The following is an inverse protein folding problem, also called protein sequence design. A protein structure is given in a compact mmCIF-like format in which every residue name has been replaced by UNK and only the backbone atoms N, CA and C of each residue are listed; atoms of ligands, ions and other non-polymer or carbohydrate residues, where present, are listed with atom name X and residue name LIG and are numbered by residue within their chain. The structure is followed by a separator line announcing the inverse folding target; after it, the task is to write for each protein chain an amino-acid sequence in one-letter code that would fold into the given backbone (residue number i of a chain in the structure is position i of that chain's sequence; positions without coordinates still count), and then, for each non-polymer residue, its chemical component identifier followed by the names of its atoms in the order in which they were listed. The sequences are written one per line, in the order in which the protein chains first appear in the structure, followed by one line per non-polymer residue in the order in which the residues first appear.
data_IF_809742942515
#
_entry.id   IF_809742942515
#
_cell.length_a   1.000
_cell.length_b   1.000
_cell.length_c   1.000
_cell.angle_alpha   90.00
_cell.angle_beta   90.00
_cell.angle_gamma   90.00
#
_symmetry.space_group_name_H-M   'P 1'
#
loop_
_entity.id
_entity.type
_entity.pdbx_description
1 polymer ?
#
# COMPACT_ATOMS: atom_id res chain seq x y z
N UNK A 1 12.69 -10.85 -4.46
CA UNK A 1 12.53 -11.74 -4.81
C UNK A 1 12.73 -12.87 -3.66
N UNK A 2 13.93 -12.73 -3.27
CA UNK A 2 14.42 -13.21 -1.90
C UNK A 2 13.31 -13.41 -0.69
N UNK A 3 12.24 -14.18 0.13
CA UNK A 3 11.83 -13.58 0.70
C UNK A 3 10.63 -13.12 0.29
N UNK A 4 10.16 -12.55 -0.39
CA UNK A 4 9.18 -11.87 -0.77
C UNK A 4 7.73 -12.05 -1.13
N UNK A 5 6.47 -11.35 -1.35
CA UNK A 5 5.36 -12.74 -2.28
C UNK A 5 5.40 -11.86 -3.51
N UNK A 6 5.59 -12.67 -4.39
CA UNK A 6 5.58 -11.92 -5.87
C UNK A 6 4.13 -12.60 -6.16
N UNK A 7 3.10 -11.47 -7.33
CA UNK A 7 2.19 -11.86 -8.15
C UNK A 7 2.63 -12.73 -9.35
N UNK A 8 3.94 -12.58 -9.53
CA UNK A 8 4.29 -13.12 -11.13
C UNK A 8 4.54 -14.74 -10.98
N UNK A 9 4.81 -14.85 -9.48
CA UNK A 9 5.18 -16.49 -9.20
C UNK A 9 3.68 -17.09 -9.00
N UNK A 10 2.74 -16.19 -8.04
CA UNK A 10 1.44 -16.64 -8.17
C UNK A 10 0.73 -17.03 -9.11
N UNK A 11 0.65 -15.73 -10.10
CA UNK A 11 0.27 -16.23 -11.73
C UNK A 11 0.35 -16.64 -12.47
N UNK A 12 1.48 -17.36 -12.73
CA UNK A 12 2.28 -18.49 -13.33
C UNK A 12 1.86 -19.66 -12.06
N UNK A 13 1.64 -19.77 -10.91
CA UNK A 13 0.76 -21.09 -10.20
C UNK A 13 0.04 -21.28 -9.91
N UNK A 14 -1.03 -20.21 -10.22
CA UNK A 14 -2.62 -20.14 -10.38
C UNK A 14 -3.18 -21.00 -11.53
N UNK A 15 -2.48 -20.36 -12.67
CA UNK A 15 -2.04 -20.72 -14.17
C UNK A 15 -1.81 -22.24 -14.63
N UNK A 16 -0.95 -22.84 -13.65
CA UNK A 16 -0.52 -24.41 -13.85
C UNK A 16 -1.42 -24.75 -12.99
N UNK A 17 -1.95 -24.81 -11.90
CA UNK A 17 -3.31 -25.05 -11.18
C UNK A 17 -4.05 -25.45 -11.29
N UNK A 18 -4.52 -24.09 -12.74
CA UNK A 18 -5.97 -24.97 -13.41
C UNK A 18 -5.85 -25.91 -14.46
N UNK A 19 -4.39 -25.94 -14.79
CA UNK A 19 -4.00 -27.38 -15.95
C UNK A 19 -4.37 -28.28 -15.14
N UNK A 20 -3.86 -28.67 -13.88
CA UNK A 20 -3.42 -30.27 -13.22
C UNK A 20 -4.50 -30.09 -12.50
N UNK A 21 -5.49 -29.72 -12.35
CA UNK A 21 -6.51 -29.99 -11.36
C UNK A 21 -6.67 -29.96 -10.04
N UNK A 22 -6.36 -28.51 -9.87
CA UNK A 22 -6.18 -27.72 -8.47
C UNK A 22 -6.80 -26.60 -8.96
N UNK A 23 -7.87 -26.32 -9.49
CA UNK A 23 -8.67 -25.53 -10.02
C UNK A 23 -9.58 -24.18 -9.14
N UNK A 24 -9.86 -24.72 -7.81
CA UNK A 24 -10.32 -24.35 -6.62
C UNK A 24 -8.64 -23.54 -5.76
N UNK A 25 -7.91 -23.84 -5.78
CA UNK A 25 -6.74 -23.39 -5.21
C UNK A 25 -6.33 -22.75 -6.26
N UNK A 26 -6.37 -23.06 -7.43
CA UNK A 26 -6.14 -21.48 -8.86
C UNK A 26 -6.64 -20.21 -8.41
N UNK A 27 -8.07 -20.36 -7.95
CA UNK A 27 -8.86 -19.40 -7.75
C UNK A 27 -8.80 -18.60 -6.78
N UNK A 28 -8.23 -18.99 -5.39
CA UNK A 28 -8.17 -18.72 -4.02
C UNK A 28 -7.22 -17.84 -4.10
N UNK A 29 -6.09 -18.10 -5.11
CA UNK A 29 -4.82 -17.55 -5.14
C UNK A 29 -4.83 -16.28 -6.16
N UNK A 30 -5.84 -16.37 -7.42
CA UNK A 30 -6.40 -15.24 -8.25
C UNK A 30 -7.19 -14.21 -6.60
N UNK A 31 -7.99 -15.06 -6.06
CA UNK A 31 -8.81 -13.80 -4.89
C UNK A 31 -7.78 -13.16 -4.18
N UNK A 32 -6.74 -14.10 -3.60
CA UNK A 32 -5.93 -13.47 -2.48
C UNK A 32 -5.29 -12.37 -3.13
N UNK A 33 -4.65 -12.38 -4.51
CA UNK A 33 -4.16 -11.19 -5.23
C UNK A 33 -4.68 -10.39 -5.61
N UNK A 34 -6.58 -10.52 -5.76
CA UNK A 34 -7.38 -9.43 -6.14
C UNK A 34 -7.23 -8.60 -4.75
N UNK A 35 -7.50 -8.92 -3.69
CA UNK A 35 -7.61 -8.34 -2.14
C UNK A 35 -6.21 -7.81 -1.60
N UNK A 36 -4.90 -8.39 -2.29
CA UNK A 36 -3.65 -7.72 -1.64
C UNK A 36 -4.06 -6.29 -3.08
N UNK A 37 -3.96 -6.26 -4.15
CA UNK A 37 -4.09 -5.64 -5.36
C UNK A 37 -5.05 -4.12 -4.83
N UNK A 38 -6.21 -4.92 -4.00
CA UNK A 38 -7.09 -3.71 -3.07
C UNK A 38 -6.06 -2.92 -2.34
N UNK A 39 -5.87 -4.08 -1.38
CA UNK A 39 -5.37 -3.09 -0.29
C UNK A 39 -4.00 -1.84 -0.92
N UNK A 40 -3.58 -2.15 -1.77
CA UNK A 40 -2.21 -1.42 -2.23
C UNK A 40 -2.62 -0.52 -3.38
N UNK A 41 -3.39 0.17 -3.55
CA UNK A 41 -3.83 0.96 -4.66
C UNK A 41 -4.04 0.46 -6.00
N UNK A 42 -5.45 -0.43 -5.62
CA UNK A 42 -5.83 -1.24 -6.95
C UNK A 42 -4.82 -1.38 -7.91
N UNK A 43 -3.64 -1.66 -7.94
CA UNK A 43 -2.83 -1.87 -8.75
C UNK A 43 -1.97 -3.46 -8.18
N UNK A 44 -1.58 -3.98 -9.24
CA UNK A 44 -1.08 -5.89 -8.50
C UNK A 44 0.70 -4.55 -8.82
N UNK A 45 1.09 -4.68 -7.27
CA UNK A 45 2.82 -4.35 -7.19
C UNK A 45 3.75 -5.77 -7.81
N UNK A 46 4.71 -5.47 -8.48
CA UNK A 46 5.45 -6.93 -8.86
C UNK A 46 6.38 -7.50 -7.46
N UNK A 47 6.39 -7.08 -6.50
CA UNK A 47 6.91 -7.47 -4.81
C UNK A 47 6.09 -6.96 -3.68
N UNK A 48 6.01 -7.64 -3.40
CA UNK A 48 5.55 -7.06 -1.53
C UNK A 48 6.80 -7.65 -0.49
N UNK A 49 6.84 -7.04 0.67
CA UNK A 49 7.71 -8.14 1.45
C UNK A 49 7.20 -9.28 2.08
N UNK A 50 7.54 -9.89 2.58
CA UNK A 50 7.15 -11.09 3.01
C UNK A 50 6.58 -10.88 4.26
N UNK A 51 6.43 -11.86 5.09
CA UNK A 51 6.29 -12.01 6.58
C UNK A 51 6.67 -11.46 7.46
N UNK A 52 7.07 -10.29 7.86
CA UNK A 52 8.05 -10.13 8.96
C UNK A 52 7.46 -10.71 10.16
N UNK A 53 8.60 -11.22 11.28
CA UNK A 53 8.07 -10.73 12.40
C UNK A 53 7.32 -10.03 13.09
N UNK A 54 6.01 -10.27 13.91
CA UNK A 54 5.27 -9.32 14.11
C UNK A 54 6.33 -8.67 15.14
N UNK A 55 6.55 -7.04 14.84
CA UNK A 55 7.04 -6.35 15.70
C UNK A 55 6.32 -5.96 17.16
N UNK A 56 6.68 -6.41 18.48
CA UNK A 56 5.81 -5.80 19.36
C UNK A 56 4.95 -4.28 19.09
N UNK A 57 3.72 -4.19 18.89
CA UNK A 57 3.38 -3.06 18.50
C UNK A 57 3.43 -1.73 19.87
N UNK A 58 4.74 -0.88 19.41
CA UNK A 58 4.78 0.18 20.28
C UNK A 58 3.68 0.89 21.20
N UNK A 59 3.92 1.15 22.50
CA UNK A 59 3.19 2.07 23.29
C UNK A 59 3.53 3.15 23.49
N UNK A 60 2.74 4.30 22.61
CA UNK A 60 2.96 5.64 22.11
C UNK A 60 2.61 6.44 23.01
N UNK A 61 3.40 7.04 23.43
CA UNK A 61 2.75 8.33 24.90
C UNK A 61 2.91 9.82 24.18
N UNK A 62 2.21 10.61 23.64
CA UNK A 62 2.13 12.06 23.05
C UNK A 62 2.15 12.64 24.28
N UNK A 63 3.56 13.82 24.04
CA UNK A 63 3.66 15.01 25.28
C UNK A 63 2.57 16.03 24.66
N UNK A 64 1.97 16.72 25.53
CA UNK A 64 1.46 17.59 25.04
C UNK A 64 2.59 18.93 25.43
N UNK A 65 2.78 19.87 24.15
CA UNK A 65 3.60 20.85 23.76
C UNK A 65 3.34 22.27 23.89
N UNK A 66 1.83 22.52 23.68
CA UNK A 66 0.52 23.29 23.95
C UNK A 66 1.30 24.62 24.82
N UNK A 67 1.82 24.33 26.23
CA UNK A 67 1.83 25.54 27.03
C UNK A 67 3.83 25.79 26.24
N UNK A 68 4.47 25.45 25.78
CA UNK A 68 5.62 25.41 25.12
C UNK A 68 5.83 25.88 24.04
N UNK A 69 4.96 25.95 22.80
CA UNK A 69 4.80 26.48 21.49
C UNK A 69 5.06 27.86 21.74
N UNK A 70 5.17 28.17 20.66
CA UNK A 70 5.24 30.10 20.66
C UNK A 70 5.66 30.85 19.72
N UNK A 71 5.52 29.59 18.71
CA UNK A 71 5.31 30.43 17.20
C UNK A 71 3.87 29.95 16.44
N UNK A 72 3.66 30.44 15.43
CA UNK A 72 2.50 30.32 14.28
C UNK A 72 2.84 29.60 13.12
N UNK A 73 1.84 29.10 12.58
CA UNK A 73 1.99 27.70 11.37
C UNK A 73 1.57 28.72 10.47
N UNK A 74 0.61 29.53 10.57
CA UNK A 74 0.07 30.12 9.63
C UNK A 74 0.27 31.48 9.55
N UNK A 75 0.83 31.98 8.33
CA UNK A 75 1.02 33.53 8.02
C UNK A 75 2.09 34.47 8.56
N UNK A 76 1.84 35.41 9.20
CA UNK A 76 3.31 36.60 9.58
C UNK A 76 3.09 36.09 11.45
N UNK A 77 2.17 35.33 11.69
CA UNK A 77 1.94 35.56 13.27
C UNK A 77 0.98 36.29 13.64
N UNK A 78 1.04 36.44 15.08
CA UNK A 78 0.25 37.80 15.59
C UNK A 78 0.84 38.33 16.49
N UNK A 79 0.56 39.56 17.19
CA UNK A 79 1.62 40.22 17.92
C UNK A 79 1.98 39.52 19.10
N UNK A 80 3.04 39.39 19.64
CA UNK A 80 3.89 38.56 20.16
C UNK A 80 4.09 36.84 19.87
N UNK A 81 3.33 37.02 19.08
CA UNK A 81 3.57 35.35 18.66
C UNK A 81 4.20 35.36 17.04
N UNK A 82 5.74 35.16 16.81
CA UNK A 82 6.31 35.36 15.34
C UNK A 82 5.62 34.08 14.78
N UNK A 83 5.12 34.41 13.38
CA UNK A 83 5.23 33.34 12.32
C UNK A 83 5.91 32.29 12.01
N UNK A 84 5.97 31.91 11.12
CA UNK A 84 6.90 29.92 11.17
C UNK A 84 7.88 30.62 10.77
N UNK A 85 8.53 31.46 9.57
CA UNK A 85 9.91 31.12 9.58
C UNK A 85 10.05 33.33 9.09
N UNK A 86 8.79 33.97 9.57
CA UNK A 86 8.93 35.52 9.57
C UNK A 86 8.08 35.92 8.35
N UNK A 87 8.07 34.99 7.24
CA UNK A 87 8.01 35.69 5.99
C UNK A 87 6.28 34.90 5.28
N UNK A 88 5.65 35.21 5.80
CA UNK A 88 4.55 35.53 5.45
C UNK A 88 3.40 34.41 5.60
N UNK A 89 2.92 34.18 3.64
CA UNK A 89 2.03 33.49 3.59
C UNK A 89 3.35 31.94 3.37
N UNK A 90 4.58 32.21 3.19
CA UNK A 90 5.71 30.92 3.38
C UNK A 90 5.72 30.23 4.12
N UNK A 91 4.52 29.21 4.70
CA UNK A 91 4.71 29.01 6.08
C UNK A 91 3.64 27.08 6.00
N UNK A 92 3.44 27.11 6.76
CA UNK A 92 2.83 25.57 6.89
C UNK A 92 1.13 25.50 7.24
N UNK A 93 0.42 26.59 7.22
CA UNK A 93 -0.90 26.76 7.63
C UNK A 93 -1.86 25.18 6.92
N UNK A 94 -1.42 24.64 6.52
CA UNK A 94 -2.37 23.00 5.97
C UNK A 94 -1.71 22.54 6.83
N UNK A 95 -0.99 22.35 8.15
CA UNK A 95 -1.06 20.93 8.94
C UNK A 95 -1.80 21.30 9.81
N UNK A 96 -2.32 19.86 9.96
CA UNK A 96 -3.63 19.79 10.75
C UNK A 96 -3.04 19.61 12.06
N UNK A 97 -3.73 19.92 13.32
CA UNK A 97 -3.76 20.31 14.48
C UNK A 97 -4.73 18.93 14.89
N UNK A 98 -4.48 18.96 16.64
CA UNK A 98 -4.56 17.82 17.54
C UNK A 98 -4.17 16.54 17.16
N UNK A 99 -4.80 15.60 17.95
CA UNK A 99 -4.61 14.14 17.48
C UNK A 99 -4.41 14.07 16.05
N UNK A 100 -2.73 13.45 15.93
CA UNK A 100 -2.36 12.90 14.30
C UNK A 100 -1.49 11.45 14.07
N UNK A 101 -1.84 10.52 13.20
CA UNK A 101 -0.85 9.57 13.06
C UNK A 101 0.36 10.39 11.67
N UNK A 102 1.22 10.37 11.55
CA UNK A 102 2.12 10.51 10.71
C UNK A 102 2.69 9.62 10.69
N UNK A 103 3.96 9.23 9.82
CA UNK A 103 4.06 8.32 9.40
C UNK A 103 4.45 6.76 10.27
N UNK A 104 2.87 6.84 10.59
CA UNK A 104 2.73 5.75 11.62
C UNK A 104 3.50 5.91 13.17
N UNK A 105 3.44 7.03 13.79
CA UNK A 105 3.82 7.61 15.01
C UNK A 105 2.33 8.49 15.48
N UNK A 106 2.26 8.54 16.30
CA UNK A 106 1.07 9.49 16.60
C UNK A 106 1.45 10.77 17.27
N UNK A 107 1.13 11.97 17.12
CA UNK A 107 1.35 13.40 17.92
C UNK A 107 0.61 14.05 18.07
N UNK A 108 0.44 14.83 19.13
CA UNK A 108 -0.35 15.79 19.42
C UNK A 108 0.19 17.61 19.16
N UNK A 109 -0.84 17.83 17.79
CA UNK A 109 -0.50 19.52 17.42
C UNK A 109 -1.16 20.18 18.65
N UNK A 110 -0.25 21.59 19.05
CA UNK A 110 -1.41 22.56 19.26
C UNK A 110 -2.39 23.36 18.63
N UNK A 111 -3.13 23.30 18.67
CA UNK A 111 -4.45 24.22 18.15
C UNK A 111 -4.41 25.46 17.98
N UNK A 112 -3.79 26.05 17.02
CA UNK A 112 -3.93 27.66 17.12
C UNK A 112 -5.17 28.55 17.28
N UNK A 113 -6.35 27.97 17.40
CA UNK A 113 -7.63 28.84 17.23
C UNK A 113 -7.40 28.97 18.84
N UNK A 114 -7.29 27.65 19.78
CA UNK A 114 -7.44 27.78 21.29
C UNK A 114 -6.05 27.92 22.38
N UNK A 115 -5.10 27.73 21.16
CA UNK A 115 -3.95 28.53 22.32
C UNK A 115 -2.87 29.66 21.56
N UNK A 116 -3.69 30.89 21.17
CA UNK A 116 -3.36 31.82 21.22
C UNK A 116 -2.53 31.83 20.01
N UNK A 117 -3.01 31.39 18.93
CA UNK A 117 -1.97 31.26 18.05
C UNK A 117 -0.84 30.55 17.59
N UNK A 118 -0.48 29.85 19.34
CA UNK A 118 0.74 29.40 18.98
C UNK A 118 0.37 28.01 18.89
N UNK A 119 1.09 27.29 17.35
CA UNK A 119 0.80 25.99 17.21
C UNK A 119 2.25 25.20 16.88
N UNK A 120 3.56 25.54 17.15
CA UNK A 120 4.99 24.84 17.50
C UNK A 120 5.72 25.69 18.23
N UNK A 121 7.15 25.22 18.63
CA UNK A 121 8.02 25.62 19.12
C UNK A 121 9.19 25.77 17.90
N UNK A 122 9.29 26.99 17.95
CA UNK A 122 10.25 27.44 16.92
C UNK A 122 11.35 27.90 17.66
N UNK A 123 12.96 27.32 17.52
CA UNK A 123 14.12 27.61 18.02
C UNK A 123 14.98 28.33 17.00
N UNK A 124 15.68 29.50 17.36
CA UNK A 124 16.41 30.13 16.82
C UNK A 124 16.81 31.58 17.64
N UNK A 125 18.27 31.87 16.77
CA UNK A 125 18.77 33.23 17.92
C UNK A 125 18.30 34.53 17.44
N UNK A 126 17.19 34.56 16.05
CA UNK A 126 16.42 35.58 15.51
C UNK A 126 15.59 36.18 16.64
N UNK A 127 15.77 37.29 16.61
CA UNK A 127 15.08 38.47 16.82
C UNK A 127 13.25 38.05 17.21
N UNK A 128 12.83 37.73 18.35
CA UNK A 128 11.42 37.27 18.19
C UNK A 128 10.88 35.68 18.47
N UNK A 129 12.42 34.82 18.11
CA UNK A 129 12.21 33.14 18.79
C UNK A 129 12.85 33.06 19.93
N UNK A 130 12.46 31.98 20.81
CA UNK A 130 13.47 31.49 22.02
C UNK A 130 14.31 30.90 21.46
N UNK A 131 15.60 31.06 22.01
CA UNK A 131 16.93 29.92 21.82
C UNK A 131 16.69 29.22 22.44
N UNK A 132 15.54 29.03 23.86
CA UNK A 132 15.97 27.67 24.01
C UNK A 132 14.47 27.14 24.89
N UNK A 133 14.28 26.05 24.93
CA UNK A 133 13.16 25.48 25.52
C UNK A 133 12.48 24.20 26.11
N UNK A 134 12.40 24.29 27.49
CA UNK A 134 12.94 23.26 28.35
C UNK A 134 11.50 22.46 28.46
N UNK A 135 10.89 21.32 27.99
CA UNK A 135 9.98 20.47 28.15
C UNK A 135 10.29 19.43 29.52
N UNK A 136 9.13 19.30 30.71
CA UNK A 136 9.07 19.06 31.53
C UNK A 136 8.48 17.29 30.89
N UNK A 137 9.55 15.61 31.17
CA UNK A 137 8.61 14.79 30.63
C UNK A 137 8.24 13.73 31.66
N UNK A 138 8.54 13.60 32.91
CA UNK A 138 8.45 13.03 34.02
C UNK A 138 8.39 11.20 33.72
N UNK A 139 9.32 10.82 32.70
CA UNK A 139 8.77 9.57 32.09
C UNK A 139 10.25 8.94 31.73
N UNK A 140 10.38 7.42 31.71
CA UNK A 140 11.36 6.55 30.81
C UNK A 140 10.68 6.50 29.12
N UNK A 141 11.96 6.42 29.02
CA UNK A 141 11.33 6.10 26.85
C UNK A 141 12.13 5.37 26.30
N UNK A 142 12.20 4.31 25.36
CA UNK A 142 13.26 3.70 24.65
C UNK A 142 13.30 4.58 23.41
N UNK A 143 12.47 5.57 23.11
CA UNK A 143 12.60 6.25 21.70
C UNK A 143 11.70 7.79 22.11
N UNK A 144 12.45 8.52 21.41
CA UNK A 144 12.05 9.94 21.35
C UNK A 144 11.64 10.08 19.99
N UNK A 145 10.06 10.29 19.57
CA UNK A 145 9.86 10.75 18.04
C UNK A 145 9.90 12.42 18.37
N UNK A 146 10.61 12.93 17.27
CA UNK A 146 9.93 14.33 17.07
C UNK A 146 9.61 14.64 15.57
N UNK A 147 8.16 15.33 15.66
CA UNK A 147 7.35 15.93 14.24
C UNK A 147 8.49 17.12 14.34
N UNK A 148 9.47 17.60 13.58
CA UNK A 148 10.24 18.88 12.86
C UNK A 148 10.68 19.01 11.36
N UNK A 149 11.52 20.10 11.37
CA UNK A 149 12.01 20.76 10.22
C UNK A 149 12.70 21.88 10.39
N UNK A 150 13.45 22.19 9.67
CA UNK A 150 14.51 23.27 9.87
C UNK A 150 14.50 24.37 8.55
N UNK A 151 14.77 25.10 8.22
CA UNK A 151 15.51 26.24 7.51
C UNK A 151 16.47 27.51 8.03
N UNK A 152 17.26 28.18 7.05
CA UNK A 152 18.34 28.66 7.03
C UNK A 152 19.35 28.03 7.51
N UNK A 153 19.50 27.01 7.72
CA UNK A 153 20.78 26.32 8.23
C UNK A 153 22.16 27.09 7.87
N UNK A 154 23.78 27.04 8.77
CA UNK A 154 24.68 27.19 8.33
C UNK A 154 25.12 26.17 7.11
N UNK A 155 26.06 26.65 6.93
CA UNK A 155 27.47 25.72 6.52
C UNK A 155 27.40 24.26 6.92
N UNK A 156 27.69 24.19 8.36
CA UNK A 156 28.05 22.51 9.03
C UNK A 156 26.15 21.94 8.81
N UNK A 157 25.33 22.55 8.71
CA UNK A 157 24.01 22.21 8.41
C UNK A 157 23.08 21.87 10.50
N UNK A 158 23.98 22.27 11.12
CA UNK A 158 23.20 22.24 12.58
C UNK A 158 21.83 23.47 13.03
N UNK A 159 21.48 23.19 13.29
CA UNK A 159 19.94 23.56 13.53
C UNK A 159 19.79 23.98 15.10
N UNK A 160 20.27 23.06 15.77
CA UNK A 160 19.77 23.31 17.53
C UNK A 160 20.72 21.26 18.33
N UNK A 161 20.77 21.39 18.72
CA UNK A 161 20.52 20.26 20.14
C UNK A 161 19.05 20.00 21.06
N UNK A 162 18.60 18.83 20.96
CA UNK A 162 18.33 18.22 21.58
C UNK A 162 19.28 17.72 23.20
N UNK A 163 19.09 18.33 23.81
CA UNK A 163 19.25 17.71 25.67
C UNK A 163 18.35 16.98 26.11
N UNK A 164 18.27 16.10 26.53
CA UNK A 164 17.61 14.95 27.50
C UNK A 164 18.16 14.92 28.81
N UNK A 165 17.58 15.61 29.65
CA UNK A 165 18.09 15.39 31.22
C UNK A 165 17.56 14.20 32.07
N UNK A 166 18.21 13.30 33.11
CA UNK A 166 17.77 12.60 33.86
C UNK A 166 17.27 12.96 35.27
N UNK A 167 16.68 12.27 35.52
CA UNK A 167 16.46 12.78 37.13
C UNK A 167 17.60 13.04 38.09
N UNK A 168 18.46 11.82 38.07
CA UNK A 168 19.85 11.23 38.58
C UNK A 168 20.97 12.03 38.13
N UNK A 169 20.46 13.39 37.58
CA UNK A 169 21.50 14.27 37.43
C UNK A 169 22.11 14.21 35.87
N UNK A 170 22.31 12.94 35.58
CA UNK A 170 22.71 12.74 34.32
C UNK A 170 21.94 13.22 33.34
N UNK A 171 22.92 13.58 31.89
CA UNK A 171 22.47 14.28 30.88
C UNK A 171 23.35 13.42 29.57
N UNK A 172 21.97 13.51 28.18
CA UNK A 172 22.57 13.02 27.09
C UNK A 172 22.36 14.11 26.16
N UNK A 173 23.24 14.19 24.62
CA UNK A 173 22.93 15.48 24.15
C UNK A 173 22.89 14.60 22.88
N UNK A 174 22.17 15.49 22.09
CA UNK A 174 22.42 15.05 20.74
C UNK A 174 21.94 16.05 19.23
N UNK A 175 22.82 16.72 18.80
CA UNK A 175 22.71 17.98 17.70
C UNK A 175 21.63 17.04 16.63
N UNK A 176 21.10 18.78 16.39
CA UNK A 176 20.08 18.46 15.02
C UNK A 176 20.82 19.13 14.20
N UNK A 177 20.69 17.87 13.01
CA UNK A 177 22.12 18.08 11.62
C UNK A 177 20.68 17.90 10.59
N UNK A 178 20.69 19.46 9.51
CA UNK A 178 20.30 18.58 7.97
C UNK A 178 20.81 18.09 7.48
N UNK A 179 20.34 16.94 7.04
CA UNK A 179 20.62 15.95 5.98
C UNK A 179 20.95 14.49 6.82
N UNK A 180 20.69 14.54 8.03
CA UNK A 180 20.79 13.60 8.96
C UNK A 180 19.84 13.18 9.60
N UNK A 181 19.05 14.18 10.89
CA UNK A 181 17.40 13.40 12.02
C UNK A 181 17.28 14.62 11.50
N UNK A 182 17.35 15.90 10.24
CA UNK A 182 16.09 16.65 10.09
C UNK A 182 16.31 17.08 8.59
N UNK A 183 15.21 17.47 8.28
CA UNK A 183 15.59 18.40 6.47
C UNK A 183 15.05 19.47 6.56
N UNK A 184 15.08 20.00 5.43
CA UNK A 184 14.33 21.64 5.08
C UNK A 184 12.66 21.22 4.81
N UNK A 185 12.29 22.01 5.17
CA UNK A 185 10.44 21.95 5.32
C UNK A 185 10.26 22.54 3.25
N UNK A 186 11.19 22.94 2.87
CA UNK A 186 10.81 22.52 1.35
C UNK A 186 11.08 21.30 0.93
N UNK A 187 10.63 20.82 -0.45
CA UNK A 187 10.80 19.23 -0.80
C UNK A 187 11.61 18.52 -0.07
N UNK A 188 10.76 18.32 0.81
CA UNK A 188 11.40 17.17 2.29
C UNK A 188 12.03 16.18 1.49
N UNK A 189 13.03 15.38 2.05
CA UNK A 189 13.21 14.28 1.47
C UNK A 189 14.01 13.50 2.62
N UNK A 190 13.89 12.06 2.74
CA UNK A 190 13.95 11.40 3.65
C UNK A 190 15.75 10.96 4.05
N UNK A 191 16.26 11.36 5.10
CA UNK A 191 17.74 11.18 5.22
C UNK A 191 18.09 9.73 5.56
N UNK A 192 18.71 9.47 6.69
CA UNK A 192 18.68 8.36 6.87
C UNK A 192 17.40 7.57 7.32
N UNK A 193 16.66 6.61 6.67
CA UNK A 193 15.32 5.86 6.20
C UNK A 193 15.46 5.22 7.56
N UNK A 194 16.65 4.64 8.63
CA UNK A 194 16.22 4.04 9.70
C UNK A 194 15.60 4.60 11.08
N UNK A 195 15.99 5.75 10.75
CA UNK A 195 15.53 6.94 11.87
C UNK A 195 14.37 7.61 11.43
N UNK A 196 14.69 8.62 10.52
CA UNK A 196 13.99 9.40 9.86
C UNK A 196 12.87 8.70 8.80
N UNK A 197 11.54 9.89 8.84
CA UNK A 197 10.69 9.64 7.67
C UNK A 197 10.04 10.79 7.60
N UNK A 198 9.91 11.07 6.04
CA UNK A 198 8.85 12.56 5.62
C UNK A 198 7.45 11.85 6.60
N UNK A 199 6.84 12.75 7.24
CA UNK A 199 5.46 12.22 7.83
C UNK A 199 4.09 13.12 7.87
N UNK A 200 4.53 14.04 7.11
CA UNK A 200 3.70 15.38 6.16
C UNK A 200 3.68 15.87 5.15
N UNK A 201 3.42 16.24 4.18
CA UNK A 201 3.38 16.94 2.85
C UNK A 201 1.65 18.15 2.57
N UNK A 202 2.17 19.47 2.24
CA UNK A 202 1.13 19.79 1.94
C UNK A 202 1.74 21.12 1.25
N UNK A 203 1.01 21.85 0.83
CA UNK A 203 1.43 22.95 0.12
C UNK A 203 1.07 24.71 0.74
N UNK A 204 1.59 25.86 -0.03
CA UNK A 204 1.29 26.75 0.18
C UNK A 204 1.53 27.58 -0.70
N UNK A 205 1.54 29.51 -0.53
CA UNK A 205 1.46 30.33 -1.71
C UNK A 205 3.02 30.01 -2.54
N UNK A 206 4.20 29.64 -2.00
CA UNK A 206 5.46 29.29 -2.54
C UNK A 206 5.90 28.15 -3.37
N UNK A 207 5.58 27.32 -2.17
CA UNK A 207 5.45 26.02 -3.10
C UNK A 207 4.66 24.75 -2.61
N UNK A 208 4.51 24.40 -3.51
CA UNK A 208 3.15 22.55 -3.60
C UNK A 208 3.57 21.71 -2.88
N UNK A 209 4.82 21.58 -2.22
CA UNK A 209 5.17 20.36 -1.20
C UNK A 209 6.71 20.92 -0.28
N UNK A 210 5.41 21.43 0.37
CA UNK A 210 6.54 21.74 1.51
C UNK A 210 5.78 20.55 2.26
N UNK A 211 6.87 20.27 4.06
CA UNK A 211 6.31 19.06 4.82
C UNK A 211 6.96 18.99 5.88
N UNK A 212 7.04 17.82 6.71
CA UNK A 212 8.16 17.63 8.07
C UNK A 212 8.47 16.58 7.84
N UNK A 213 9.44 16.45 9.16
CA UNK A 213 10.16 14.89 9.03
C UNK A 213 9.48 14.45 10.43
N UNK A 214 9.64 13.23 10.66
CA UNK A 214 9.56 12.12 12.09
C UNK A 214 10.70 11.83 11.80
N UNK A 215 11.64 12.32 13.08
CA UNK A 215 12.61 11.42 13.46
C UNK A 215 12.58 10.76 15.29
N UNK A 216 13.14 9.63 15.02
CA UNK A 216 13.51 8.82 16.23
C UNK A 216 14.69 9.16 16.61
N UNK A 217 14.89 9.70 17.96
CA UNK A 217 15.91 9.62 18.61
C UNK A 217 16.17 8.40 19.90
N UNK A 218 17.03 7.72 19.56
CA UNK A 218 16.97 6.36 20.30
C UNK A 218 17.38 7.23 22.15
N UNK A 219 17.34 7.13 22.88
CA UNK A 219 17.24 7.00 24.17
C UNK A 219 18.51 6.29 24.65
N UNK A 220 19.83 6.43 25.13
CA UNK A 220 20.99 5.45 25.37
C UNK A 220 20.30 4.90 27.09
N UNK A 221 19.57 5.49 26.97
CA UNK A 221 19.16 5.10 28.53
C UNK A 221 17.85 5.03 29.26
N UNK A 222 17.04 3.95 27.82
CA UNK A 222 15.58 3.60 28.31
C UNK A 222 14.95 3.31 29.82
N UNK A 223 15.62 3.00 30.59
CA UNK A 223 15.48 2.46 31.84
C UNK A 223 15.00 3.81 32.77
N UNK A 224 15.79 5.25 32.42
CA UNK A 224 16.21 6.37 33.60
C UNK A 224 14.85 6.60 33.22
N UNK A 225 14.45 7.58 34.42
CA UNK A 225 12.86 9.33 34.20
C UNK A 225 13.54 9.73 33.62
N UNK A 226 13.53 10.30 32.36
CA UNK A 226 13.84 12.06 31.80
C UNK A 226 12.81 12.88 32.63
N UNK A 227 13.45 13.36 33.21
CA UNK A 227 13.00 14.62 33.66
C UNK A 227 12.57 16.17 32.73
N UNK A 228 13.24 16.11 31.86
CA UNK A 228 13.01 17.38 30.97
C UNK A 228 13.71 16.71 29.67
N UNK A 229 13.08 17.32 28.68
CA UNK A 229 13.81 17.68 27.08
C UNK A 229 14.45 19.25 26.70
N UNK A 230 15.43 19.67 27.01
CA UNK A 230 15.71 21.00 26.10
C UNK A 230 16.13 21.14 24.34
N UNK A 231 14.95 22.31 24.19
CA UNK A 231 15.40 22.04 22.52
C UNK A 231 16.29 23.65 22.85
N UNK A 232 17.85 23.79 22.34
CA UNK A 232 18.53 24.60 21.90
C UNK A 232 19.07 24.75 20.85
N UNK A 233 19.01 26.25 20.78
CA UNK A 233 19.40 26.87 18.71
C UNK A 233 20.87 26.72 19.06
N UNK A 234 21.26 26.29 17.42
CA UNK A 234 23.02 26.27 17.26
C UNK A 234 23.37 27.91 17.14
N UNK A 235 24.68 28.15 17.14
CA UNK A 235 24.95 29.29 16.79
C UNK A 235 24.57 29.96 15.02
N UNK A 236 24.44 30.97 15.25
CA UNK A 236 23.79 31.50 13.99
C UNK A 236 22.59 32.04 13.67
N UNK A 237 21.92 31.93 12.56
CA UNK A 237 20.45 32.60 12.51
C UNK A 237 19.77 31.09 12.13
N UNK A 238 20.05 30.18 12.17
CA UNK A 238 19.06 29.14 11.51
C UNK A 238 17.74 28.82 12.37
N UNK A 239 16.47 28.15 11.83
CA UNK A 239 15.51 28.18 12.00
C UNK A 239 15.12 26.75 12.38
N UNK A 240 14.91 26.15 14.07
CA UNK A 240 14.41 24.58 13.76
C UNK A 240 12.93 25.03 14.69
N UNK A 241 12.15 24.38 13.90
CA UNK A 241 10.37 24.19 14.35
C UNK A 241 10.21 22.31 14.76
N UNK A 242 9.31 22.31 15.87
CA UNK A 242 8.70 21.64 16.80
C UNK A 242 7.83 21.58 16.68
N UNK A 243 6.94 20.25 15.87
CA UNK A 243 5.56 20.65 15.95
C UNK A 243 4.90 19.80 16.42
N UNK A 244 5.42 18.81 17.46
CA UNK A 244 5.11 17.47 18.16
C UNK A 244 6.28 16.65 18.20
N UNK A 245 6.22 16.20 20.02
CA UNK A 245 6.99 14.60 20.66
C UNK A 245 6.28 13.80 21.01
N UNK A 246 6.86 12.46 20.93
CA UNK A 246 6.64 11.38 21.22
C UNK A 246 7.22 10.17 22.17
N UNK A 247 6.97 9.69 22.79
CA UNK A 247 7.72 8.53 23.36
C UNK A 247 6.94 7.51 22.94
N UNK A 248 8.14 6.42 23.26
CA UNK A 248 7.48 4.90 22.63
C UNK A 248 8.77 4.04 23.30
N UNK A 249 7.92 2.97 24.12
CA UNK A 249 8.43 1.66 24.92
C UNK A 249 9.43 1.11 24.38
N UNK A 250 9.35 1.39 22.43
CA UNK A 250 10.38 0.54 21.90
C UNK A 250 11.55 0.83 21.39
N UNK A 251 12.82 0.01 20.54
CA UNK A 251 13.44 0.92 19.92
C UNK A 251 13.08 1.74 18.48
N UNK A 252 13.70 2.64 17.82
CA UNK A 252 13.53 3.35 16.53
C UNK A 252 12.69 2.32 15.28
N UNK A 253 11.41 2.56 15.52
CA UNK A 253 11.42 1.83 14.15
C UNK A 253 10.34 2.94 13.40
N UNK A 254 10.04 2.62 11.91
CA UNK A 254 8.93 3.30 10.82
C UNK A 254 8.35 2.25 10.28
N UNK A 255 7.00 2.63 9.79
CA UNK A 255 6.09 1.62 8.97
C UNK A 255 7.31 1.55 8.05
N UNK A 256 7.32 0.04 7.55
CA UNK A 256 8.04 -0.31 6.29
C UNK A 256 6.81 -0.59 5.47
N UNK A 257 7.11 0.32 4.25
CA UNK A 257 6.19 -0.17 2.89
C UNK A 257 6.41 -1.85 2.50
N UNK A 258 5.41 -2.26 2.51
CA UNK A 258 4.73 -3.41 2.20
C UNK A 258 5.44 -3.99 0.55
N UNK A 259 5.73 -2.57 -0.13
CA UNK A 259 6.37 -2.43 -1.34
C UNK A 259 7.69 -3.00 -1.39
N UNK A 260 8.09 -3.66 -2.67
CA UNK A 260 9.08 -3.59 -2.86
C UNK A 260 9.40 -3.14 -4.53
N UNK A 261 9.90 -1.70 -4.85
CA UNK A 261 10.30 -1.06 -5.71
C UNK A 261 11.37 -1.45 -6.71
N UNK A 262 12.06 -3.19 -6.64
CA UNK A 262 12.91 -3.52 -7.31
C UNK A 262 12.93 -4.20 -9.18
N UNK A 263 11.48 -4.51 -9.44
CA UNK A 263 10.85 -4.78 -10.92
C UNK A 263 9.97 -4.34 -11.32
N UNK A 264 9.56 -4.01 -12.21
CA UNK A 264 8.62 -3.53 -12.86
C UNK A 264 6.92 -4.35 -12.60
N UNK A 265 6.03 -3.09 -12.42
CA UNK A 265 4.57 -3.55 -11.75
C UNK A 265 4.15 -4.79 -13.00
N UNK A 266 4.29 -3.79 -14.34
CA UNK A 266 3.40 -4.77 -15.70
C UNK A 266 3.63 -6.43 -15.59
N UNK A 267 4.63 -6.92 -15.00
CA UNK A 267 5.28 -8.26 -14.91
C UNK A 267 4.22 -8.84 -14.26
N UNK A 268 4.25 -8.79 -13.03
CA UNK A 268 2.95 -9.08 -12.13
C UNK A 268 1.65 -9.07 -12.89
N UNK A 269 1.07 -7.90 -13.10
CA UNK A 269 -0.21 -8.02 -13.76
C UNK A 269 -0.35 -9.00 -15.17
N UNK A 270 0.64 -8.95 -15.74
CA UNK A 270 0.60 -9.52 -16.90
C UNK A 270 0.53 -11.05 -16.29
N UNK A 271 1.00 -11.77 -15.51
CA UNK A 271 1.45 -13.28 -15.36
C UNK A 271 -0.02 -13.12 -14.45
N UNK A 272 -0.66 -12.36 -13.49
CA UNK A 272 -2.33 -12.40 -13.10
C UNK A 272 -3.28 -12.48 -14.25
N UNK A 273 -2.82 -11.48 -15.20
CA UNK A 273 -4.17 -11.49 -16.38
C UNK A 273 -3.95 -12.43 -17.40
N UNK A 274 -2.98 -12.82 -17.23
CA UNK A 274 -2.53 -14.47 -18.21
C UNK A 274 -3.23 -15.67 -17.61
N UNK A 275 -3.27 -15.75 -15.75
CA UNK A 275 -4.40 -16.95 -15.14
C UNK A 275 -5.40 -16.48 -15.39
N UNK A 276 -5.74 -15.45 -15.22
CA UNK A 276 -7.35 -15.07 -15.57
C UNK A 276 -8.19 -15.61 -16.48
N UNK A 277 -6.97 -14.99 -18.15
CA UNK A 277 -7.41 -15.21 -19.58
C UNK A 277 -7.54 -16.92 -19.20
N UNK A 278 -6.41 -17.18 -19.62
CA UNK A 278 -5.85 -18.87 -20.15
C UNK A 278 -6.56 -19.65 -19.07
N UNK A 279 -6.85 -19.17 -17.61
CA UNK A 279 -6.88 -20.69 -16.91
C UNK A 279 -8.12 -20.24 -16.29
N UNK A 280 -8.36 -19.22 -16.17
CA UNK A 280 -9.96 -19.20 -15.49
C UNK A 280 -10.95 -18.71 -16.66
N UNK A 281 -11.37 -18.27 -17.29
CA UNK A 281 -11.98 -17.88 -17.98
C UNK A 281 -11.44 -18.92 -19.49
N UNK A 282 -10.53 -19.68 -19.18
CA UNK A 282 -10.37 -20.88 -20.24
C UNK A 282 -10.03 -20.67 -21.75
N UNK A 283 -9.65 -19.16 -22.15
CA UNK A 283 -9.39 -18.88 -23.71
C UNK A 283 -7.89 -19.05 -23.85
N UNK A 284 -7.55 -19.88 -25.33
CA UNK A 284 -6.32 -19.61 -25.32
C UNK A 284 -6.23 -20.13 -26.91
N UNK A 285 -5.59 -19.20 -27.62
CA UNK A 285 -5.58 -19.29 -29.21
C UNK A 285 -4.44 -20.46 -29.49
N UNK A 286 -5.23 -21.37 -30.28
CA UNK A 286 -4.03 -22.29 -30.54
C UNK A 286 -3.80 -22.37 -31.90
N UNK A 287 -3.89 -21.15 -32.58
CA UNK A 287 -3.45 -20.57 -33.77
C UNK A 287 -3.25 -19.55 -33.98
N UNK A 288 -4.01 -18.63 -35.23
CA UNK A 288 -3.29 -17.21 -35.39
C UNK A 288 -5.09 -16.35 -35.52
N UNK A 289 -5.05 -15.76 -34.79
CA UNK A 289 -6.33 -14.30 -34.42
C UNK A 289 -7.42 -15.33 -33.97
N UNK A 290 -7.04 -16.31 -33.42
CA UNK A 290 -8.70 -17.15 -32.83
C UNK A 290 -9.12 -17.87 -34.17
N UNK A 291 -8.66 -18.53 -35.48
CA UNK A 291 -9.06 -19.29 -36.28
C UNK A 291 -9.71 -20.57 -35.59
N UNK A 292 -8.27 -21.46 -34.87
CA UNK A 292 -9.16 -22.45 -33.72
C UNK A 292 -8.75 -21.71 -32.74
N UNK A 293 -9.44 -21.99 -31.46
CA UNK A 293 -9.50 -21.26 -29.72
C UNK A 293 -10.26 -23.01 -29.49
N UNK A 294 -9.05 -23.53 -27.94
CA UNK A 294 -9.50 -23.91 -26.88
C UNK A 294 -10.10 -23.09 -25.94
N UNK A 295 -11.51 -23.35 -25.40
CA UNK A 295 -12.62 -22.60 -24.36
C UNK A 295 -13.05 -23.54 -23.46
N UNK A 296 -11.71 -23.18 -22.51
CA UNK A 296 -12.28 -23.88 -20.37
C UNK A 296 -12.59 -23.60 -19.45
N UNK A 297 -13.90 -22.87 -19.50
CA UNK A 297 -14.51 -22.22 -18.55
C UNK A 297 -14.14 -23.00 -16.84
N UNK A 298 -13.52 -22.42 -16.27
CA UNK A 298 -13.77 -22.80 -15.19
C UNK A 298 -14.42 -22.31 -13.70
N UNK A 299 -15.31 -21.62 -14.41
CA UNK A 299 -16.34 -20.53 -13.50
C UNK A 299 -16.87 -21.65 -12.02
N UNK A 300 -17.12 -23.41 -11.94
CA UNK A 300 -17.28 -23.46 -11.48
C UNK A 300 -16.65 -24.21 -10.16
N UNK A 301 -15.83 -23.86 -10.29
CA UNK A 301 -14.53 -23.79 -9.55
C UNK A 301 -14.61 -22.54 -8.23
N UNK A 302 -15.03 -21.13 -9.17
CA UNK A 302 -14.99 -20.32 -8.33
C UNK A 302 -16.26 -19.99 -7.80
N UNK A 303 -17.78 -20.92 -7.98
CA UNK A 303 -18.72 -20.75 -7.28
C UNK A 303 -19.55 -19.46 -8.50
N UNK A 304 -19.02 -19.34 -9.60
CA UNK A 304 -19.93 -18.54 -10.52
C UNK A 304 -20.69 -19.38 -11.45
N UNK A 305 -22.09 -18.91 -11.37
CA UNK A 305 -22.80 -19.15 -11.84
C UNK A 305 -23.44 -18.83 -13.19
N UNK A 306 -23.36 -17.16 -13.37
CA UNK A 306 -23.49 -17.07 -14.72
C UNK A 306 -22.41 -15.43 -15.25
N UNK A 307 -21.45 -15.80 -15.99
CA UNK A 307 -20.42 -15.13 -16.76
C UNK A 307 -20.46 -14.85 -18.02
N UNK A 308 -20.12 -13.34 -18.57
CA UNK A 308 -19.82 -13.30 -19.92
C UNK A 308 -18.30 -12.77 -20.19
N UNK A 309 -17.81 -13.72 -21.19
CA UNK A 309 -15.97 -13.35 -21.20
C UNK A 309 -16.06 -12.91 -22.70
N UNK A 310 -15.15 -12.06 -23.01
CA UNK A 310 -14.79 -11.92 -24.66
C UNK A 310 -12.94 -11.48 -24.52
N UNK A 311 -12.57 -12.39 -24.85
CA UNK A 311 -11.50 -12.15 -25.07
C UNK A 311 -11.04 -11.38 -26.75
N UNK A 312 -9.93 -10.26 -27.04
CA UNK A 312 -10.04 -10.45 -28.23
C UNK A 312 -8.80 -9.59 -28.46
N UNK A 313 -8.12 -9.79 -29.72
CA UNK A 313 -6.71 -9.24 -30.60
C UNK A 313 -7.00 -8.11 -31.18
N UNK A 314 -7.39 -6.73 -30.91
CA UNK A 314 -7.91 -5.54 -31.17
C UNK A 314 -7.31 -5.43 -32.75
N UNK A 315 -5.87 -5.48 -33.12
CA UNK A 315 -5.31 -5.56 -34.22
C UNK A 315 -5.52 -5.94 -35.55
N UNK A 316 -6.14 -7.45 -35.10
CA UNK A 316 -6.60 -8.28 -35.40
C UNK A 316 -7.45 -8.76 -35.96
N UNK A 317 -8.44 -7.37 -35.17
CA UNK A 317 -10.06 -7.78 -35.14
C UNK A 317 -10.10 -9.83 -34.51
N UNK A 318 -9.23 -10.69 -34.26
CA UNK A 318 -9.33 -11.98 -34.02
C UNK A 318 -9.88 -11.83 -32.45
N UNK A 319 -11.21 -12.72 -31.99
CA UNK A 319 -12.25 -12.99 -30.59
C UNK A 319 -12.76 -14.04 -30.79
N UNK A 320 -12.84 -14.16 -29.68
CA UNK A 320 -13.80 -15.39 -28.86
C UNK A 320 -14.71 -14.55 -27.78
N UNK A 321 -16.22 -14.84 -27.77
CA UNK A 321 -16.89 -14.51 -26.96
C UNK A 321 -17.87 -15.58 -26.25
N UNK A 322 -18.00 -15.63 -25.20
CA UNK A 322 -19.13 -16.98 -24.44
C UNK A 322 -19.71 -16.17 -23.36
N UNK A 323 -21.27 -16.90 -23.32
CA UNK A 323 -22.03 -16.43 -21.82
C UNK A 323 -21.89 -18.18 -21.27
N UNK A 324 -21.69 -18.28 -19.98
CA UNK A 324 -21.68 -19.00 -19.24
C UNK A 324 -22.75 -19.17 -18.45
N UNK A 325 -23.34 -20.09 -18.44
CA UNK A 325 -24.61 -20.20 -17.20
C UNK A 325 -25.05 -21.61 -16.79
N UNK A 326 -24.85 -21.69 -15.14
CA UNK A 326 -24.78 -23.19 -14.64
C UNK A 326 -25.78 -23.17 -13.84
N UNK A 327 -26.72 -24.12 -13.98
CA UNK A 327 -27.84 -24.36 -13.45
C UNK A 327 -27.79 -25.88 -12.60
N UNK A 328 -28.07 -25.47 -11.08
CA UNK A 328 -27.17 -26.30 -10.68
C UNK A 328 -28.73 -27.14 -9.86
N UNK A 329 -29.56 -26.76 -9.84
CA UNK A 329 -30.76 -27.62 -9.87
C UNK A 329 -31.06 -28.09 -11.07
N UNK A 330 -30.98 -28.03 -12.06
CA UNK A 330 -32.01 -28.82 -13.48
C UNK A 330 -30.58 -29.55 -14.28
N UNK A 331 -29.06 -29.41 -12.75
CA UNK A 331 -27.45 -30.23 -13.20
C UNK A 331 -27.08 -30.00 -14.64
N UNK A 332 -27.63 -28.82 -15.01
CA UNK A 332 -26.85 -28.22 -16.82
C UNK A 332 -26.22 -27.25 -16.26
N UNK A 333 -24.91 -27.05 -17.21
CA UNK A 333 -24.15 -25.89 -18.12
C UNK A 333 -24.48 -25.55 -19.25
N UNK A 334 -25.13 -24.70 -19.57
CA UNK A 334 -24.99 -24.25 -21.05
C UNK A 334 -23.81 -22.82 -21.04
N UNK A 335 -23.36 -23.12 -22.60
CA UNK A 335 -22.27 -21.99 -23.06
C UNK A 335 -22.91 -21.43 -24.54
N UNK A 336 -23.60 -20.53 -24.62
CA UNK A 336 -23.29 -19.46 -25.68
C UNK A 336 -22.51 -19.25 -25.95
N UNK A 337 -21.72 -18.96 -26.99
CA UNK A 337 -20.56 -18.95 -27.85
C UNK A 337 -20.58 -18.14 -29.16
N UNK A 338 -19.57 -17.68 -29.47
CA UNK A 338 -19.54 -16.46 -30.75
C UNK A 338 -18.21 -16.25 -31.28
N UNK A 339 -17.44 -15.90 -32.16
CA UNK A 339 -16.15 -15.81 -32.56
C UNK A 339 -15.96 -15.31 -34.02
N UNK A 340 -14.66 -15.13 -34.11
CA UNK A 340 -13.73 -14.98 -35.59
C UNK A 340 -13.61 -15.93 -36.47
N UNK A 341 -13.62 -16.84 -35.95
CA UNK A 341 -12.60 -17.92 -35.82
C UNK A 341 -13.71 -19.13 -37.30
N UNK A 342 -12.85 -20.08 -36.71
CA UNK A 342 -13.77 -21.82 -37.76
C UNK A 342 -14.33 -22.52 -36.48
N UNK A 343 -13.58 -22.84 -35.53
CA UNK A 343 -13.69 -23.79 -34.63
C UNK A 343 -13.23 -23.35 -33.08
N UNK A 344 -13.93 -24.14 -31.96
CA UNK A 344 -13.63 -24.50 -30.57
C UNK A 344 -13.22 -25.77 -30.09
N UNK A 345 -12.09 -25.99 -29.43
CA UNK A 345 -12.12 -27.26 -28.83
C UNK A 345 -12.51 -27.12 -27.21
N UNK A 346 -13.57 -27.67 -27.04
CA UNK A 346 -13.85 -26.85 -25.36
C UNK A 346 -13.38 -28.41 -24.04
N UNK A 347 -13.14 -27.97 -22.86
CA UNK A 347 -12.34 -28.71 -22.08
C UNK A 347 -12.69 -27.56 -20.70
N UNK A 348 -14.61 -28.34 -20.47
CA UNK A 348 -15.38 -27.80 -19.68
C UNK A 348 -15.20 -28.13 -17.91
N UNK A 349 -14.68 -27.63 -16.95
CA UNK A 349 -15.26 -28.00 -15.55
C UNK A 349 -16.20 -28.53 -15.28
N UNK A 350 -16.87 -29.62 -14.88
CA UNK A 350 -18.16 -29.59 -14.33
C UNK A 350 -17.83 -29.49 -12.44
N UNK A 351 -19.35 -29.38 -12.44
CA UNK A 351 -19.35 -28.82 -10.59
C UNK A 351 -18.32 -29.98 -9.59
N UNK A 352 -18.14 -29.72 -8.59
CA UNK A 352 -17.46 -30.49 -7.74
C UNK A 352 -18.46 -32.00 -7.54
N UNK A 353 -18.20 -33.00 -7.25
CA UNK A 353 -18.82 -34.21 -6.54
C UNK A 353 -19.82 -34.71 -7.90
N UNK A 354 -19.30 -34.03 -9.24
CA UNK A 354 -20.01 -34.85 -10.40
C UNK A 354 -19.68 -36.27 -10.46
N UNK A 355 -20.10 -37.20 -11.04
CA UNK A 355 -19.49 -38.29 -11.27
C UNK A 355 -19.40 -38.96 -13.07
N UNK A 356 -20.63 -38.54 -13.85
CA UNK A 356 -21.01 -38.74 -14.92
C UNK A 356 -21.23 -37.22 -15.48
N UNK A 357 -21.18 -37.38 -17.47
CA UNK A 357 -21.69 -36.48 -18.20
C UNK A 357 -22.99 -37.19 -18.50
N UNK A 358 -24.40 -36.62 -18.88
CA UNK A 358 -24.85 -37.67 -19.14
C UNK A 358 -25.84 -37.11 -20.47
N UNK A 359 -25.25 -35.55 -21.54
CA UNK A 359 -25.64 -35.35 -22.38
C UNK A 359 -24.54 -34.18 -22.37
N UNK A 360 -24.20 -34.23 -23.59
CA UNK A 360 -23.48 -32.98 -24.77
C UNK A 360 -24.42 -32.34 -25.83
N UNK A 361 -25.03 -31.58 -25.95
CA UNK A 361 -26.10 -31.04 -27.12
C UNK A 361 -26.16 -29.97 -27.36
N UNK A 362 -26.09 -29.52 -28.88
CA UNK A 362 -26.29 -28.30 -29.20
C UNK A 362 -28.01 -28.28 -29.82
N UNK A 363 -28.80 -27.63 -29.39
CA UNK A 363 -29.50 -27.73 -28.65
C UNK A 363 -30.50 -29.00 -28.66
N UNK A 364 -31.13 -29.81 -29.57
CA UNK A 364 -31.29 -30.99 -29.67
C UNK A 364 -31.09 -32.37 -30.07
N UNK A 365 -29.82 -31.36 -31.00
CA UNK A 365 -28.90 -32.26 -31.35
C UNK A 365 -27.55 -33.05 -30.62
N UNK A 366 -27.05 -34.56 -30.10
CA UNK A 366 -26.16 -34.74 -29.59
C UNK A 366 -24.92 -34.97 -30.20
N UNK A 367 -23.96 -33.95 -29.30
CA UNK A 367 -22.44 -33.22 -30.01
C UNK A 367 -21.82 -34.81 -29.07
N UNK A 368 -20.80 -35.72 -29.81
CA UNK A 368 -19.87 -36.48 -29.14
C UNK A 368 -19.21 -35.77 -28.99
N UNK A 369 -19.07 -36.24 -27.19
CA UNK A 369 -18.05 -35.91 -26.05
C UNK A 369 -17.32 -36.79 -25.59
N UNK A 370 -16.01 -36.75 -24.76
CA UNK A 370 -15.71 -37.31 -24.35
C UNK A 370 -15.47 -36.70 -22.65
N UNK A 371 -15.25 -37.61 -21.61
CA UNK A 371 -15.29 -37.47 -20.04
C UNK A 371 -14.03 -37.58 -19.79
N UNK A 372 -13.04 -36.64 -18.97
CA UNK A 372 -11.80 -36.47 -19.06
C UNK A 372 -11.46 -36.27 -17.62
N UNK A 373 -10.89 -36.90 -16.78
CA UNK A 373 -10.22 -36.78 -15.04
C UNK A 373 -9.10 -36.38 -14.93
N UNK A 374 -8.67 -35.47 -14.59
CA UNK A 374 -7.72 -35.22 -13.89
C UNK A 374 -7.55 -34.43 -12.67
N UNK A 375 -6.84 -35.81 -11.99
CA UNK A 375 -6.65 -35.44 -9.94
C UNK A 375 -8.31 -35.77 -9.89
N UNK A 376 -9.10 -34.80 -9.25
CA UNK A 376 -10.34 -35.03 -8.63
C UNK A 376 -11.18 -33.98 -9.70
N UNK A 377 -10.89 -33.47 -10.99
CA UNK A 377 -11.94 -32.68 -11.73
C UNK A 377 -12.26 -33.38 -12.83
N UNK A 378 -13.21 -33.40 -13.22
CA UNK A 378 -14.00 -33.94 -14.14
C UNK A 378 -14.20 -32.97 -15.32
N UNK A 379 -13.79 -33.26 -16.55
CA UNK A 379 -14.10 -32.22 -17.97
C UNK A 379 -14.75 -33.02 -18.59
N UNK A 380 -15.86 -32.12 -19.46
CA UNK A 380 -16.29 -32.74 -20.86
C UNK A 380 -15.44 -31.61 -21.78
N UNK A 381 -15.27 -32.65 -22.39
CA UNK A 381 -14.12 -32.55 -24.18
C UNK A 381 -15.18 -32.60 -25.32
N UNK A 382 -15.64 -31.74 -26.05
CA UNK A 382 -16.09 -31.59 -27.46
C UNK A 382 -16.03 -30.67 -28.84
N UNK A 383 -16.27 -30.97 -29.53
CA UNK A 383 -15.66 -30.16 -30.81
C UNK A 383 -17.03 -29.22 -30.90
N UNK A 384 -16.85 -27.87 -31.25
CA UNK A 384 -17.76 -27.37 -31.69
C UNK A 384 -17.43 -26.12 -33.23
N UNK A 385 -17.94 -26.40 -34.36
CA UNK A 385 -17.79 -24.94 -35.34
C UNK A 385 -18.09 -23.53 -35.01
N UNK A 386 -17.67 -22.47 -35.34
CA UNK A 386 -17.73 -21.49 -34.87
C UNK A 386 -19.19 -20.96 -35.94
N UNK A 387 -20.07 -20.39 -35.34
CA UNK A 387 -20.71 -19.74 -36.29
C UNK A 387 -21.46 -18.34 -35.13
N UNK A 388 -22.35 -17.67 -36.21
CA UNK A 388 -22.51 -16.28 -35.65
C UNK A 388 -23.15 -16.55 -34.00
N UNK A 389 -23.98 -17.56 -34.08
CA UNK A 389 -24.38 -17.37 -32.81
C UNK A 389 -24.90 -18.95 -32.44
N UNK A 390 -23.55 -19.62 -31.67
CA UNK A 390 -23.91 -21.23 -30.92
C UNK A 390 -24.18 -21.33 -29.38
N UNK A 391 -24.83 -22.36 -29.65
CA UNK A 391 -25.42 -23.04 -27.79
C UNK A 391 -25.06 -24.49 -27.62
N UNK A 392 -24.35 -24.70 -26.52
CA UNK A 392 -24.05 -26.19 -26.50
C UNK A 392 -24.70 -26.12 -24.33
N UNK A 393 -25.16 -27.02 -24.78
CA UNK A 393 -25.92 -27.27 -22.84
C UNK A 393 -25.23 -28.50 -22.73
N UNK A 394 -24.82 -28.81 -21.56
CA UNK A 394 -24.28 -30.10 -20.83
C UNK A 394 -24.59 -30.67 -19.54
N UNK A 395 -25.71 -31.65 -19.45
CA UNK A 395 -26.34 -32.30 -18.52
C UNK A 395 -24.87 -33.31 -17.90
N UNK A 396 -25.45 -33.41 -16.59
CA UNK A 396 -24.17 -34.56 -15.71
C UNK A 396 -25.50 -35.21 -14.32
N UNK A 397 -24.85 -35.53 -13.81
CA UNK A 397 -25.16 -35.88 -12.36
C UNK A 397 -24.47 -36.50 -11.60
#
# INVERSE_FOLDING_TARGET
MNGGVTPIVAGELAHGAFQHGFEAYAVDILERLYALGKQYGSIFHSVYTGAFPASQRPHFQTLDISQHANIDVNGAGSEGVPGWIGEGDNDLHEVPYGWQEMAGIPFVLPDPQTNGRRAAIGISNRAGYASSVRIPVQKSAETIYFLHTVSQTEADGVAGTITVQYEDGSMFARHVVRGYNVQGWWLPQVGDQRVTHVAWRGKNAHCLNVGLLAYGLQNPFPEKCIDSITLTAAQGAAFWGVLGITLSDQPVSFPVSPISYGIPDGWATSAVIYALIEGLAGVVDQATGYSHVAVSPRWSAAGVQQVHATVRYPASHGYVAYHYAHDIEQHCITIEFTGSGERCDFHVLLPKGVTAITSVTDGTKPIAYAQVEIEQSIYADFHADLHPRCQVSISYR
#
